data_IF_678866288866
#
_entry.id   IF_678866288866
#
_cell.length_a   1.000
_cell.length_b   1.000
_cell.length_c   1.000
_cell.angle_alpha   90.00
_cell.angle_beta   90.00
_cell.angle_gamma   90.00
#
_symmetry.space_group_name_H-M   'P 1'
#
loop_
_entity.id
_entity.type
_entity.pdbx_description
1 polymer ?
#
# COMPACT_ATOMS: atom_id res chain seq x y z
N UNK A 1 12.18 18.13 -20.51
CA UNK A 1 11.90 18.11 -19.89
C UNK A 1 11.87 17.96 -19.32
N UNK A 2 12.29 17.89 -18.93
CA UNK A 2 12.86 18.16 -18.55
C UNK A 2 12.22 17.48 -17.61
N UNK A 3 11.67 17.61 -17.21
CA UNK A 3 11.62 17.15 -16.54
C UNK A 3 10.81 16.30 -16.40
N UNK A 4 10.41 16.49 -15.96
CA UNK A 4 10.01 15.36 -16.33
C UNK A 4 10.72 14.20 -17.06
N UNK A 5 11.81 14.81 -17.09
CA UNK A 5 12.89 13.90 -17.52
C UNK A 5 13.79 13.08 -16.41
N UNK A 6 13.00 13.75 -15.30
CA UNK A 6 13.63 13.27 -13.94
C UNK A 6 12.96 12.47 -13.71
N UNK A 7 13.90 11.54 -13.17
CA UNK A 7 12.85 10.53 -12.15
C UNK A 7 11.75 11.24 -11.50
N UNK A 8 11.04 10.45 -11.15
CA UNK A 8 9.69 11.24 -10.07
C UNK A 8 10.25 11.66 -8.78
N UNK A 9 10.38 12.68 -8.84
CA UNK A 9 10.10 13.56 -7.76
C UNK A 9 9.36 13.08 -6.31
N UNK A 10 9.38 13.31 -5.54
CA UNK A 10 9.14 13.18 -4.12
C UNK A 10 7.86 13.84 -4.11
N UNK A 11 6.54 13.16 -3.98
CA UNK A 11 5.49 13.19 -3.78
C UNK A 11 4.02 13.78 -3.06
N UNK A 12 3.80 14.74 -2.24
CA UNK A 12 2.82 14.84 -1.36
C UNK A 12 1.85 14.78 -1.50
N UNK A 13 1.15 13.75 -1.14
CA UNK A 13 -0.50 13.78 -1.00
C UNK A 13 -1.47 13.43 0.00
N UNK A 14 -2.75 14.28 0.06
CA UNK A 14 -3.16 13.80 1.57
C UNK A 14 -4.49 12.79 1.80
N UNK A 15 -5.15 12.31 2.46
CA UNK A 15 -5.78 11.51 2.15
C UNK A 15 -6.75 11.30 1.01
N UNK A 16 -7.41 12.57 0.83
CA UNK A 16 -8.34 12.54 -0.91
C UNK A 16 -8.08 12.37 -1.58
N UNK A 17 -6.85 12.97 -1.75
CA UNK A 17 -5.87 13.20 -3.63
C UNK A 17 -4.99 12.05 -3.54
N UNK A 18 -4.44 11.10 -2.80
CA UNK A 18 -3.66 10.57 -2.97
C UNK A 18 -4.32 9.05 -4.15
N UNK A 19 -5.28 8.66 -3.94
CA UNK A 19 -6.19 7.44 -4.25
C UNK A 19 -5.68 7.23 -5.80
N UNK A 20 -6.25 8.08 -6.80
CA UNK A 20 -5.99 8.04 -8.15
C UNK A 20 -4.44 7.97 -8.23
N UNK A 21 -3.64 9.00 -7.92
CA UNK A 21 -2.21 8.25 -8.44
C UNK A 21 -1.65 6.94 -7.95
N UNK A 22 -2.52 6.93 -6.53
CA UNK A 22 -1.59 5.56 -6.40
C UNK A 22 -2.10 4.30 -7.07
N UNK A 23 -3.36 4.52 -7.63
CA UNK A 23 -4.11 2.99 -8.57
C UNK A 23 -3.52 3.51 -9.49
N UNK A 24 -3.03 4.46 -10.09
CA UNK A 24 -2.17 4.78 -11.36
C UNK A 24 -0.74 3.55 -11.20
N UNK A 25 -0.28 4.05 -9.96
CA UNK A 25 1.12 2.81 -9.49
C UNK A 25 0.89 1.42 -9.31
N UNK A 26 -0.54 1.68 -9.26
CA UNK A 26 -1.04 -0.07 -8.64
C UNK A 26 -0.82 -0.64 -10.13
N UNK A 27 -1.44 -0.01 -10.89
CA UNK A 27 -1.62 -0.95 -12.46
C UNK A 27 -0.26 -0.85 -12.77
N UNK A 28 0.88 -0.15 -12.71
CA UNK A 28 2.02 -1.02 -13.64
C UNK A 28 2.83 -1.80 -12.48
N UNK A 29 2.15 -2.11 -11.35
CA UNK A 29 3.16 -3.09 -10.80
C UNK A 29 2.81 -4.70 -11.46
N UNK A 30 4.26 -5.28 -11.10
CA UNK A 30 4.87 -6.10 -12.48
C UNK A 30 5.02 -7.54 -11.33
N UNK A 31 5.33 -7.24 -9.97
CA UNK A 31 6.11 -8.33 -9.36
C UNK A 31 5.41 -8.63 -8.11
N UNK A 32 4.90 -7.11 -7.45
CA UNK A 32 4.63 -7.55 -5.63
C UNK A 32 3.74 -6.16 -5.43
N UNK A 33 3.03 -5.96 -4.74
CA UNK A 33 2.52 -5.36 -3.59
C UNK A 33 2.52 -5.67 -2.09
N UNK A 34 2.61 -4.73 -1.14
CA UNK A 34 3.31 -4.97 -0.25
C UNK A 34 2.34 -3.66 0.32
N UNK A 35 1.54 -3.37 1.44
CA UNK A 35 0.75 -2.79 1.98
C UNK A 35 0.14 -2.71 3.48
N UNK A 36 0.79 -1.93 4.73
CA UNK A 36 1.11 -1.64 6.11
C UNK A 36 -0.28 -0.58 5.96
N UNK A 37 -1.33 -1.26 6.45
CA UNK A 37 -2.34 -0.49 6.80
C UNK A 37 -2.49 -1.18 8.51
N UNK A 38 -2.71 -0.37 9.41
CA UNK A 38 -2.91 -0.89 11.08
C UNK A 38 -4.13 -1.16 10.85
N UNK A 39 -5.30 -0.41 10.38
CA UNK A 39 -6.76 -0.51 10.71
C UNK A 39 -7.55 -0.70 9.26
N UNK A 40 -7.50 -1.71 8.85
CA UNK A 40 -8.66 -2.14 7.41
C UNK A 40 -10.03 -1.84 7.86
N UNK A 41 -10.27 -0.94 7.28
CA UNK A 41 -11.90 -0.94 6.94
C UNK A 41 -12.38 -0.15 5.45
N UNK A 42 -13.03 -1.30 4.42
CA UNK A 42 -13.39 -1.18 3.16
C UNK A 42 -14.37 -0.93 3.03
N UNK A 43 -14.56 0.51 2.40
CA UNK A 43 -16.21 0.96 1.80
C UNK A 43 -16.81 0.23 1.06
N UNK A 44 -17.53 0.31 0.64
CA UNK A 44 -18.57 -0.80 -0.23
C UNK A 44 -17.91 -0.74 -1.87
N UNK A 45 -17.40 0.40 -2.23
CA UNK A 45 -16.43 0.39 -3.52
C UNK A 45 -15.23 1.15 -3.27
N UNK A 46 -14.35 0.32 -2.49
CA UNK A 46 -13.07 0.50 -1.96
C UNK A 46 -12.37 0.30 -3.46
N UNK A 47 -12.10 0.83 -4.10
CA UNK A 47 -11.38 0.41 -5.36
C UNK A 47 -9.61 0.51 -5.68
N UNK A 48 -9.24 0.86 -4.34
CA UNK A 48 -7.80 0.17 -3.97
C UNK A 48 -8.08 -1.02 -3.53
N UNK A 49 -8.77 -1.74 -3.01
CA UNK A 49 -9.42 -3.22 -2.57
C UNK A 49 -9.50 -4.06 -3.70
N UNK A 50 -10.39 -3.79 -4.88
CA UNK A 50 -10.25 -4.13 -5.94
C UNK A 50 -9.32 -4.05 -6.84
N UNK A 51 -8.45 -3.43 -7.02
CA UNK A 51 -7.35 -3.49 -7.70
C UNK A 51 -6.27 -4.14 -7.06
N UNK A 52 -6.12 -4.30 -5.80
CA UNK A 52 -4.77 -5.28 -5.40
C UNK A 52 -5.61 -6.56 -5.55
N UNK A 53 -6.93 -6.98 -5.38
CA UNK A 53 -7.35 -8.29 -5.65
C UNK A 53 -7.34 -8.51 -6.84
N UNK A 54 -7.36 -7.86 -7.93
CA UNK A 54 -7.49 -8.10 -9.23
C UNK A 54 -5.97 -8.37 -9.77
N UNK A 55 -4.80 -7.35 -8.58
CA UNK A 55 -3.55 -7.80 -9.14
C UNK A 55 -3.18 -9.23 -8.42
N UNK A 56 -3.72 -9.96 -7.43
CA UNK A 56 -3.36 -10.91 -7.37
C UNK A 56 -3.92 -11.74 -7.94
N UNK A 57 -5.13 -11.88 -8.81
CA UNK A 57 -5.44 -12.95 -9.32
C UNK A 57 -5.10 -12.86 -10.98
N UNK A 58 -4.08 -11.65 -11.02
CA UNK A 58 -3.13 -11.92 -12.27
C UNK A 58 -1.63 -12.33 -11.71
N UNK A 59 -1.40 -12.84 -10.62
CA UNK A 59 -0.19 -13.75 -9.93
C UNK A 59 1.07 -12.70 -9.45
N UNK A 60 0.13 -11.58 -9.27
CA UNK A 60 1.31 -10.65 -8.36
C UNK A 60 0.96 -10.85 -6.96
N UNK A 61 2.21 -10.89 -6.46
CA UNK A 61 2.28 -11.21 -4.87
C UNK A 61 1.79 -10.04 -4.53
N UNK A 62 1.06 -10.52 -3.59
CA UNK A 62 -0.01 -9.00 -2.85
C UNK A 62 -0.07 -9.49 -1.41
N UNK A 63 0.76 -8.88 -0.69
CA UNK A 63 0.58 -8.93 0.82
C UNK A 63 0.35 -7.43 1.48
N UNK A 64 -0.36 -7.99 2.60
CA UNK A 64 -1.23 -7.34 3.42
C UNK A 64 -0.51 -6.71 4.89
N UNK A 65 -0.18 -6.16 5.55
CA UNK A 65 0.25 -6.20 7.08
C UNK A 65 -0.92 -5.13 8.24
N UNK A 66 -1.34 -5.87 8.80
CA UNK A 66 -2.44 -5.13 9.32
C UNK A 66 -2.36 -5.45 10.93
N UNK A 67 -3.08 -4.97 11.57
CA UNK A 67 -2.97 -5.08 13.07
C UNK A 67 -3.81 -5.81 14.04
N UNK A 68 -5.06 -6.00 12.84
CA UNK A 68 -5.77 -7.00 13.48
C UNK A 68 -6.49 -7.47 12.51
N UNK A 69 -7.32 -8.53 12.59
CA UNK A 69 -7.88 -9.76 11.89
C UNK A 69 -9.51 -9.05 11.70
N UNK A 70 -10.43 -8.68 10.66
CA UNK A 70 -11.69 -8.19 10.62
C UNK A 70 -12.09 -8.77 9.19
N UNK A 71 -14.17 -8.42 9.69
CA UNK A 71 -14.44 -9.37 7.90
C UNK A 71 -13.81 -9.04 6.89
N UNK A 72 -13.59 -7.58 6.71
CA UNK A 72 -12.63 -7.11 5.34
C UNK A 72 -11.25 -7.76 5.36
N UNK A 73 -10.71 -7.80 6.69
CA UNK A 73 -9.05 -8.38 6.35
C UNK A 73 -9.83 -10.07 5.56
N UNK A 74 -10.51 -10.52 6.04
CA UNK A 74 -11.00 -12.02 5.94
C UNK A 74 -11.05 -12.47 4.47
N UNK A 75 -12.26 -11.41 4.34
CA UNK A 75 -12.19 -11.21 2.76
C UNK A 75 -11.42 -10.91 1.63
N UNK A 76 -10.58 -10.22 1.83
CA UNK A 76 -9.40 -9.86 1.13
C UNK A 76 -8.52 -11.04 0.82
N UNK A 77 -8.34 -12.09 2.72
CA UNK A 77 -7.82 -13.12 2.13
C UNK A 77 -8.00 -14.25 1.57
N UNK A 78 -9.60 -14.45 1.69
CA UNK A 78 -10.35 -15.04 0.55
C UNK A 78 -9.71 -15.21 -0.81
N UNK A 79 -9.55 -13.58 -1.18
CA UNK A 79 -9.70 -13.37 -2.71
C UNK A 79 -7.88 -13.10 -2.81
N UNK A 80 -6.90 -13.80 -2.27
CA UNK A 80 -5.64 -14.30 -2.35
C UNK A 80 -4.79 -13.10 -2.26
N UNK A 81 -4.73 -12.10 -0.86
CA UNK A 81 -4.11 -11.57 -0.73
C UNK A 81 -3.89 -12.09 0.72
N UNK A 82 -2.23 -12.14 1.11
CA UNK A 82 -1.72 -12.46 2.24
C UNK A 82 -1.75 -11.70 3.14
N UNK A 83 -2.47 -12.54 4.27
CA UNK A 83 -3.03 -11.03 5.11
C UNK A 83 -2.39 -11.53 6.59
N UNK A 84 -1.14 -10.91 6.86
CA UNK A 84 0.14 -10.79 8.00
C UNK A 84 -0.47 -9.95 8.92
N UNK A 85 -0.72 -10.55 10.57
CA UNK A 85 -1.39 -9.63 11.58
C UNK A 85 0.14 -9.29 12.19
N UNK A 86 0.38 -7.90 12.41
CA UNK A 86 1.36 -7.58 13.25
C UNK A 86 0.88 -6.57 14.59
N UNK A 87 0.57 -7.53 15.58
CA UNK A 87 0.21 -6.78 16.65
C UNK A 87 0.50 -5.43 17.09
N UNK A 88 1.68 -5.06 17.09
CA UNK A 88 2.48 -3.18 17.24
C UNK A 88 2.56 -2.55 15.93
N UNK A 89 2.01 -2.75 15.02
CA UNK A 89 2.36 -2.59 13.40
C UNK A 89 1.47 -0.76 13.81
N UNK A 90 2.79 0.29 12.99
CA UNK A 90 2.39 1.81 13.44
C UNK A 90 2.59 2.18 12.03
N UNK A 91 2.97 1.26 11.39
CA UNK A 91 3.40 1.86 9.66
C UNK A 91 2.48 1.94 9.03
N UNK A 92 2.77 2.94 8.02
CA UNK A 92 1.10 3.33 6.86
C UNK A 92 1.68 3.38 5.95
N UNK A 93 2.23 2.45 5.14
CA UNK A 93 3.05 2.23 3.59
C UNK A 93 2.71 1.30 2.66
N UNK A 94 3.07 1.42 1.60
CA UNK A 94 2.78 0.38 0.32
C UNK A 94 4.24 0.58 0.25
N UNK A 95 4.44 -0.47 -0.88
CA UNK A 95 5.87 -1.06 -1.83
C UNK A 95 5.43 -1.67 -2.65
N UNK A 96 5.34 -1.44 -4.02
CA UNK A 96 5.35 -1.43 -4.74
C UNK A 96 6.52 -1.66 -5.99
N UNK A 97 6.61 -3.42 -6.82
CA UNK A 97 7.96 -3.74 -6.97
C UNK A 97 8.98 -3.82 -6.33
N UNK A 98 8.82 -3.39 -4.77
CA UNK A 98 10.06 -3.37 -4.46
C UNK A 98 11.12 -2.01 -4.91
N UNK A 99 10.83 -1.32 -4.72
CA UNK A 99 10.72 0.12 -5.21
C UNK A 99 10.31 1.62 -5.01
N UNK A 100 8.72 1.54 -5.98
CA UNK A 100 8.14 2.66 -5.24
C UNK A 100 7.46 2.63 -3.89
N UNK A 101 7.72 3.24 -3.22
CA UNK A 101 7.36 3.70 -1.44
C UNK A 101 6.08 4.95 -1.41
N UNK A 102 4.87 4.39 -0.97
CA UNK A 102 4.09 5.38 -0.32
C UNK A 102 4.09 5.24 1.22
N UNK A 103 4.51 6.49 2.03
CA UNK A 103 4.95 6.52 3.30
C UNK A 103 4.48 7.42 3.51
N UNK A 104 3.89 7.50 5.00
CA UNK A 104 3.02 8.18 5.97
C UNK A 104 1.96 7.71 6.89
N UNK A 105 0.58 8.34 6.89
CA UNK A 105 -0.41 8.59 7.96
C UNK A 105 -1.36 8.04 7.87
N UNK A 106 -1.73 7.88 6.12
CA UNK A 106 -2.73 7.36 5.88
C UNK A 106 -2.98 6.10 5.68
N UNK A 107 -4.23 5.60 6.31
CA UNK A 107 -4.74 4.24 5.82
C UNK A 107 -5.08 3.83 4.94
N UNK A 108 -4.24 3.48 3.97
CA UNK A 108 -4.77 2.99 2.44
C UNK A 108 -6.04 1.96 2.36
N UNK A 109 -6.41 1.07 2.62
CA UNK A 109 -7.56 0.27 2.98
C UNK A 109 -8.15 1.07 4.32
N UNK A 110 -7.92 1.98 4.42
CA UNK A 110 -8.70 2.45 5.58
C UNK A 110 -9.78 3.41 5.84
N UNK A 111 -10.26 4.50 6.54
CA UNK A 111 -10.50 5.86 6.47
C UNK A 111 -9.60 7.22 5.85
N UNK A 112 -9.98 7.47 5.03
CA UNK A 112 -8.99 8.57 4.80
C UNK A 112 -9.34 10.13 5.02
N UNK A 113 -8.35 10.61 5.53
CA UNK A 113 -9.01 11.95 6.03
C UNK A 113 -7.91 12.77 5.66
N UNK A 114 -8.06 14.25 5.34
CA UNK A 114 -7.19 15.63 4.68
C UNK A 114 -6.36 16.22 5.72
N UNK A 115 -6.64 15.54 7.19
CA UNK A 115 -5.28 15.57 8.09
C UNK A 115 -3.99 14.85 7.69
N UNK A 116 -4.40 12.96 7.02
CA UNK A 116 -3.32 12.39 6.79
C UNK A 116 -1.96 12.78 5.56
N UNK A 117 -1.50 12.39 5.68
CA UNK A 117 -0.43 12.44 4.60
C UNK A 117 0.23 11.46 3.53
N UNK A 118 0.41 11.11 2.17
CA UNK A 118 1.50 10.07 2.14
C UNK A 118 2.21 10.76 1.06
N UNK A 119 3.68 10.46 1.20
CA UNK A 119 4.93 10.80 0.52
C UNK A 119 5.36 9.39 -0.44
N UNK A 120 5.53 9.57 -1.78
CA UNK A 120 5.44 9.01 -2.55
C UNK A 120 7.05 9.13 -3.40
N UNK A 121 8.03 8.42 -3.48
CA UNK A 121 9.09 8.54 -3.76
C UNK A 121 9.90 7.16 -3.79
N UNK A 122 10.63 6.83 -4.92
CA UNK A 122 11.42 5.40 -5.32
C UNK A 122 12.96 5.49 -5.07
N UNK A 123 13.19 4.44 -4.30
CA UNK A 123 14.11 3.80 -3.54
C UNK A 123 14.31 2.81 -3.16
N UNK A 124 15.02 1.82 -4.11
CA UNK A 124 15.21 0.60 -3.88
C UNK A 124 15.57 -0.32 -2.38
N UNK A 125 16.40 0.62 -2.30
CA UNK A 125 16.95 0.57 -0.98
C UNK A 125 15.77 0.71 0.46
N UNK A 126 15.71 1.73 0.39
CA UNK A 126 14.78 1.93 1.24
C UNK A 126 13.37 1.37 1.53
N UNK A 127 13.00 0.73 0.47
CA UNK A 127 12.32 -0.26 0.33
C UNK A 127 12.52 -1.55 0.73
N UNK A 128 13.62 -1.76 0.44
CA UNK A 128 14.16 -3.58 1.37
C UNK A 128 14.29 -3.10 2.80
N UNK A 129 14.40 -1.95 3.24
CA UNK A 129 14.82 -1.88 4.95
C UNK A 129 13.36 -1.85 5.38
N UNK A 130 12.54 -1.10 4.72
CA UNK A 130 11.50 -0.91 4.81
C UNK A 130 10.45 -2.38 5.30
N UNK A 131 10.69 -3.19 3.98
CA UNK A 131 9.92 -4.47 4.12
C UNK A 131 10.60 -5.51 4.97
N UNK A 132 12.28 -5.16 5.31
CA UNK A 132 12.98 -5.74 6.56
C UNK A 132 12.32 -5.71 8.00
N UNK A 133 11.85 -4.54 8.11
CA UNK A 133 11.12 -3.75 9.38
C UNK A 133 9.75 -4.64 9.39
N UNK A 134 8.81 -4.93 8.20
CA UNK A 134 7.53 -5.29 8.25
C UNK A 134 7.57 -6.76 8.98
N UNK A 135 8.59 -7.32 8.12
CA UNK A 135 8.86 -8.89 8.23
C UNK A 135 9.77 -8.99 9.69
N UNK A 136 10.31 -8.30 10.28
CA UNK A 136 10.96 -8.20 11.79
C UNK A 136 9.31 -8.45 13.01
N UNK A 137 9.12 -7.59 12.65
CA UNK A 137 7.51 -7.16 13.65
C UNK A 137 6.95 -8.22 13.65
N UNK A 138 6.33 -9.14 12.51
CA UNK A 138 5.66 -9.89 12.33
C UNK A 138 5.56 -11.51 13.33
#
# INVERSE_FOLDING_TARGET
MFDSLFPTTDIIYDGLNFEHPFITDLALAKRSVVIACPKVKLGRLSLVAKRIVDLAANGIETMLYTKEVNEDTLQLQHQGIYVITVERLSLHAAIIDKSTIWYGSVNILGYHSTEDNLIRFRNPEIATSLFETLCKDS
#
